data_IF_986082078875
#
_entry.id   IF_986082078875
#
_cell.length_a   1.000
_cell.length_b   1.000
_cell.length_c   1.000
_cell.angle_alpha   90.00
_cell.angle_beta   90.00
_cell.angle_gamma   90.00
#
_symmetry.space_group_name_H-M   'P 1'
#
loop_
_entity.id
_entity.type
_entity.pdbx_description
1 polymer ?
#
# COMPACT_ATOMS: atom_id res chain seq x y z
N UNK A 1 -1.22 -2.17 25.66
CA UNK A 1 -0.09 -3.24 24.56
C UNK A 1 -1.58 -3.64 23.65
N UNK A 2 -0.75 -3.33 22.48
CA UNK A 2 -1.96 -3.75 21.09
C UNK A 2 -1.22 -4.96 20.13
N UNK A 3 -1.91 -5.92 19.70
CA UNK A 3 -1.82 -6.85 18.96
C UNK A 3 -2.21 -6.90 17.36
N UNK A 4 -1.48 -7.32 16.62
CA UNK A 4 -2.03 -6.46 14.92
C UNK A 4 -0.87 -7.42 14.13
N UNK A 5 -1.54 -7.76 13.08
CA UNK A 5 -0.96 -8.19 11.44
C UNK A 5 -0.32 -6.74 11.14
N UNK A 6 1.15 -7.21 10.85
CA UNK A 6 1.46 -5.84 10.21
C UNK A 6 2.84 -6.48 9.34
N UNK A 7 3.06 -5.36 8.11
CA UNK A 7 4.43 -5.56 7.14
C UNK A 7 4.78 -4.01 6.98
N UNK A 8 6.43 -4.20 7.53
CA UNK A 8 6.89 -3.37 7.24
C UNK A 8 7.08 -2.71 5.86
N UNK A 9 6.56 -1.38 5.65
CA UNK A 9 6.61 -0.76 4.70
C UNK A 9 7.99 0.26 4.00
N UNK A 10 9.08 0.49 5.31
CA UNK A 10 9.71 1.44 5.31
C UNK A 10 10.80 1.40 6.67
N UNK A 11 11.75 1.20 6.34
CA UNK A 11 13.05 1.37 7.14
C UNK A 11 13.59 2.16 7.27
N UNK A 12 13.85 3.67 8.42
CA UNK A 12 14.32 4.88 8.92
C UNK A 12 15.39 4.93 10.13
N UNK A 13 16.79 5.16 9.67
CA UNK A 13 17.69 5.75 11.28
C UNK A 13 16.72 6.74 11.69
N UNK A 14 16.76 6.48 13.20
CA UNK A 14 15.99 7.27 14.25
C UNK A 14 17.22 7.79 15.33
N UNK A 15 17.96 6.99 15.50
CA UNK A 15 18.66 7.30 16.63
C UNK A 15 20.04 6.07 16.72
N UNK A 16 21.27 6.35 17.64
CA UNK A 16 22.13 5.46 17.10
C UNK A 16 21.77 3.70 17.46
N UNK A 17 20.91 3.42 18.78
CA UNK A 17 20.43 2.47 18.77
C UNK A 17 18.74 2.39 18.20
N UNK A 18 17.83 3.05 17.66
CA UNK A 18 16.44 2.85 17.41
C UNK A 18 16.48 3.13 15.67
N UNK A 19 15.41 2.59 15.44
CA UNK A 19 15.02 2.38 13.87
C UNK A 19 13.58 2.97 13.96
N UNK A 20 13.25 3.86 12.97
CA UNK A 20 11.53 3.79 12.89
C UNK A 20 11.14 3.33 11.47
N UNK A 21 10.35 2.19 12.01
CA UNK A 21 9.27 1.48 10.98
C UNK A 21 7.95 1.90 10.94
N UNK A 22 8.02 1.93 9.57
CA UNK A 22 6.52 2.94 8.91
C UNK A 22 5.97 1.33 8.45
N UNK A 23 4.90 1.03 9.67
CA UNK A 23 3.82 -0.39 9.45
C UNK A 23 2.64 -0.26 8.81
N UNK A 24 2.57 -1.31 8.05
CA UNK A 24 0.86 -1.25 7.24
C UNK A 24 0.18 -2.55 8.16
N UNK A 25 -0.74 -2.11 8.97
CA UNK A 25 -1.31 -2.76 9.79
C UNK A 25 -2.77 -3.03 9.29
N UNK A 26 -3.30 -4.55 9.85
CA UNK A 26 -4.81 -4.39 9.40
C UNK A 26 -5.75 -4.17 10.55
N UNK A 27 -5.71 -3.37 11.71
CA UNK A 27 -6.36 -3.19 12.56
C UNK A 27 -6.08 -1.68 12.95
N UNK A 28 -4.96 -0.93 12.68
CA UNK A 28 -4.73 -0.08 13.00
C UNK A 28 -4.09 1.62 11.42
N UNK A 29 -4.25 0.54 10.65
CA UNK A 29 -4.07 1.16 9.48
C UNK A 29 -2.30 1.39 8.88
N UNK A 30 -1.80 2.45 9.00
CA UNK A 30 -0.64 3.33 8.47
C UNK A 30 0.15 3.75 9.81
N UNK A 31 0.78 2.70 10.59
CA UNK A 31 1.51 3.74 11.95
C UNK A 31 2.77 3.71 11.71
N UNK A 32 3.83 4.43 12.80
CA UNK A 32 5.04 4.73 12.68
C UNK A 32 5.48 4.15 14.35
N UNK A 33 6.22 2.63 14.16
CA UNK A 33 6.86 1.81 15.38
C UNK A 33 8.47 2.40 15.88
N UNK A 34 8.83 2.45 16.76
CA UNK A 34 10.08 3.17 17.24
C UNK A 34 10.57 1.57 17.80
N UNK A 35 11.48 0.83 16.94
CA UNK A 35 12.03 -0.09 17.38
C UNK A 35 13.49 -0.01 17.81
N UNK A 36 13.76 -0.78 18.73
CA UNK A 36 15.68 -0.86 19.59
C UNK A 36 16.28 -1.78 18.81
N UNK A 37 17.42 -0.87 18.09
CA UNK A 37 18.32 -2.15 17.41
C UNK A 37 19.26 -2.53 18.61
N UNK A 38 18.85 -4.10 18.55
CA UNK A 38 19.84 -5.08 19.60
C UNK A 38 20.09 -6.04 19.00
N UNK A 39 20.54 -6.75 19.36
CA UNK A 39 20.91 -8.50 18.71
C UNK A 39 19.53 -9.20 19.91
N UNK A 40 19.30 -9.14 20.47
CA UNK A 40 17.90 -9.31 21.27
C UNK A 40 17.34 -9.39 20.91
N UNK A 41 16.85 -8.13 20.09
CA UNK A 41 15.35 -7.43 19.25
C UNK A 41 14.27 -8.16 18.85
N UNK A 42 13.38 -8.37 19.72
CA UNK A 42 12.19 -9.07 19.50
C UNK A 42 11.11 -8.36 17.95
N UNK A 43 12.10 -8.45 17.00
CA UNK A 43 11.01 -7.75 15.97
C UNK A 43 11.73 -8.09 14.78
N UNK A 44 10.82 -7.98 13.67
CA UNK A 44 11.64 -7.91 12.18
C UNK A 44 12.27 -6.42 12.01
N UNK A 45 12.77 -6.26 10.62
CA UNK A 45 12.76 -4.85 10.13
C UNK A 45 12.55 -5.21 8.35
N UNK A 46 12.78 -6.52 8.66
CA UNK A 46 12.26 -7.21 6.65
C UNK A 46 10.83 -7.07 6.00
N UNK A 47 11.21 -5.74 4.86
CA UNK A 47 10.40 -5.65 3.87
C UNK A 47 9.75 -6.80 3.34
N UNK A 48 8.15 -6.66 3.32
CA UNK A 48 7.83 -7.77 2.45
C UNK A 48 7.77 -9.10 3.74
N UNK A 49 7.67 -8.64 4.76
CA UNK A 49 7.48 -10.20 6.02
C UNK A 49 6.29 -9.23 6.55
N UNK A 50 5.55 -10.29 6.54
CA UNK A 50 4.18 -10.51 7.44
C UNK A 50 4.13 -10.93 8.90
N UNK A 51 4.02 -10.16 10.12
CA UNK A 51 4.15 -10.51 11.35
C UNK A 51 2.86 -9.94 12.19
N UNK A 52 3.08 -10.91 13.57
CA UNK A 52 2.39 -10.78 14.46
C UNK A 52 3.26 -9.74 15.46
N UNK A 53 2.68 -8.46 15.33
CA UNK A 53 2.89 -7.47 16.13
C UNK A 53 2.37 -7.23 17.41
N UNK A 54 3.47 -6.71 18.95
CA UNK A 54 2.84 -6.62 20.24
C UNK A 54 3.37 -5.58 20.31
N UNK A 55 2.66 -4.00 20.19
CA UNK A 55 3.10 -2.98 20.33
C UNK A 55 2.34 -1.86 21.57
N UNK A 56 3.56 -1.25 21.91
CA UNK A 56 3.07 -0.37 23.78
C UNK A 56 2.47 1.03 22.47
N UNK A 57 1.49 1.63 23.04
CA UNK A 57 1.03 2.96 22.28
C UNK A 57 2.10 3.98 23.31
N UNK A 58 2.58 4.85 22.04
CA UNK A 58 3.20 6.05 23.22
C UNK A 58 2.80 7.22 22.68
N UNK A 59 2.41 8.57 23.05
CA UNK A 59 2.41 9.47 22.43
C UNK A 59 2.66 9.97 21.27
N UNK A 60 3.62 9.23 20.28
CA UNK A 60 3.99 9.98 19.01
C UNK A 60 4.11 8.67 18.32
N UNK A 61 4.67 7.74 19.22
CA UNK A 61 5.17 7.10 18.01
C UNK A 61 4.74 4.98 19.10
N UNK A 62 4.32 4.16 18.59
CA UNK A 62 4.54 2.75 19.35
C UNK A 62 5.46 2.23 19.43
N UNK A 63 5.79 1.27 20.50
CA UNK A 63 7.14 0.81 20.55
C UNK A 63 6.94 -0.44 20.37
N UNK A 64 7.57 -1.07 19.67
CA UNK A 64 8.00 -2.70 19.55
C UNK A 64 8.35 -3.42 20.60
N UNK A 65 7.23 -4.22 21.31
CA UNK A 65 7.70 -5.20 22.38
C UNK A 65 7.85 -6.49 22.27
N UNK A 66 6.98 -6.83 21.31
CA UNK A 66 7.69 -8.53 20.50
C UNK A 66 6.74 -8.62 19.37
N UNK A 67 7.67 -9.97 18.51
CA UNK A 67 7.20 -9.88 17.11
C UNK A 67 7.68 -11.46 16.45
N UNK A 68 6.20 -11.72 16.22
CA UNK A 68 6.52 -13.40 15.56
C UNK A 68 6.43 -13.00 14.27
N UNK A 69 6.87 -13.71 13.62
CA UNK A 69 7.01 -14.01 11.91
C UNK A 69 5.92 -15.20 11.77
N UNK A 70 4.86 -14.30 10.56
CA UNK A 70 4.39 -15.48 9.72
C UNK A 70 4.44 -15.88 8.45
N UNK A 71 4.64 -15.24 7.79
CA UNK A 71 5.85 -15.41 6.46
C UNK A 71 6.12 -14.10 5.56
N UNK A 72 7.15 -14.32 4.70
CA UNK A 72 7.76 -13.32 4.36
C UNK A 72 8.12 -13.79 2.80
N UNK A 73 7.35 -12.82 2.04
CA UNK A 73 7.57 -12.62 0.69
C UNK A 73 8.89 -12.46 -0.21
N UNK A 74 9.31 -14.02 -0.79
CA UNK A 74 10.87 -13.43 -1.12
C UNK A 74 10.72 -13.12 -2.10
N UNK A 75 10.74 -12.16 -2.47
CA UNK A 75 10.30 -11.55 -4.01
C UNK A 75 11.61 -11.40 -4.80
N UNK A 76 12.07 -11.84 -6.12
CA UNK A 76 12.85 -11.35 -6.56
C UNK A 76 13.08 -11.11 -7.61
N UNK A 77 14.15 -10.22 -8.69
CA UNK A 77 14.24 -10.20 -9.96
C UNK A 77 13.66 -8.61 -10.01
N UNK A 78 13.10 -8.23 -11.36
CA UNK A 78 12.50 -6.89 -11.34
C UNK A 78 11.27 -7.17 -10.56
N UNK A 79 10.52 -7.83 -10.50
CA UNK A 79 9.34 -8.04 -9.05
C UNK A 79 9.52 -7.28 -7.74
N UNK A 80 11.08 -7.35 -7.37
CA UNK A 80 11.21 -6.34 -6.03
C UNK A 80 10.49 -4.79 -6.33
N UNK A 81 10.70 -4.55 -7.11
CA UNK A 81 10.69 -3.04 -7.82
C UNK A 81 9.22 -2.54 -7.43
N UNK A 82 8.33 -4.02 -7.99
CA UNK A 82 6.71 -3.77 -7.92
C UNK A 82 6.87 -3.98 -6.44
N UNK A 83 7.17 -4.69 -5.60
CA UNK A 83 6.76 -4.90 -3.67
C UNK A 83 7.29 -3.25 -3.55
N UNK A 84 8.39 -2.83 -3.70
CA UNK A 84 8.69 -1.25 -3.48
C UNK A 84 7.43 -0.32 -3.75
N UNK A 85 6.97 -0.60 -5.27
CA UNK A 85 6.15 0.51 -5.81
C UNK A 85 4.44 0.28 -4.81
N UNK A 86 4.03 -0.94 -4.38
CA UNK A 86 3.19 -1.12 -3.67
C UNK A 86 2.87 -0.28 -2.23
N UNK A 87 4.20 -0.37 -1.60
CA UNK A 87 5.35 0.23 -0.21
C UNK A 87 4.71 1.70 -0.67
N UNK A 88 5.57 2.38 -1.83
CA UNK A 88 5.01 3.65 -1.74
C UNK A 88 4.34 4.23 -1.91
N UNK A 89 2.89 3.83 -2.83
CA UNK A 89 1.49 4.10 -2.66
C UNK A 89 0.99 3.91 -1.65
N UNK A 90 0.99 2.98 -0.85
CA UNK A 90 0.50 2.99 0.44
C UNK A 90 1.15 3.91 1.34
N UNK A 91 2.24 4.07 1.45
CA UNK A 91 3.51 5.40 2.23
C UNK A 91 2.66 6.70 1.84
N UNK A 92 2.27 6.91 0.14
CA UNK A 92 2.21 8.58 -0.17
C UNK A 92 0.06 8.69 -0.02
N UNK A 93 -0.47 7.57 -0.31
CA UNK A 93 -1.75 7.92 -0.40
C UNK A 93 -2.25 7.54 0.71
N UNK A 94 -2.29 6.39 1.83
CA UNK A 94 -3.08 6.40 3.11
C UNK A 94 -2.87 7.02 4.21
N UNK A 95 -3.94 7.76 4.57
CA UNK A 95 -3.67 8.09 5.84
C UNK A 95 -3.54 7.55 7.16
N UNK A 96 -2.45 8.34 7.67
CA UNK A 96 -1.85 7.34 9.23
C UNK A 96 -3.16 7.45 9.76
N UNK A 97 -2.86 5.64 10.78
CA UNK A 97 -4.76 5.19 11.45
C UNK A 97 -5.60 5.35 11.20
N UNK A 98 -5.81 5.03 9.83
CA UNK A 98 -7.20 4.74 9.28
C UNK A 98 -6.70 3.38 8.35
N UNK A 99 -7.57 2.42 9.66
CA UNK A 99 -7.37 0.46 9.18
C UNK A 99 -8.51 0.72 7.65
N UNK A 100 -8.32 -0.09 6.96
CA UNK A 100 -8.73 -1.16 6.01
C UNK A 100 -8.18 -2.46 5.86
N UNK A 101 -9.01 -3.11 6.65
CA UNK A 101 -8.55 -4.75 6.42
C UNK A 101 -9.00 -5.27 5.21
N UNK A 102 -9.55 -4.88 4.19
CA UNK A 102 -9.56 -5.32 2.47
C UNK A 102 -8.85 -4.58 1.85
N UNK A 103 -8.64 -3.32 2.00
CA UNK A 103 -6.77 -2.95 1.13
C UNK A 103 -5.99 -3.86 1.91
N UNK A 104 -5.47 -4.21 3.37
CA UNK A 104 -4.33 -4.96 3.57
C UNK A 104 -4.30 -6.05 3.10
N UNK A 105 -6.03 -6.77 3.16
CA UNK A 105 -5.73 -8.43 2.59
C UNK A 105 -4.98 -8.41 0.98
N UNK A 106 -5.86 -7.53 0.01
CA UNK A 106 -5.12 -6.78 -1.06
C UNK A 106 -3.93 -6.78 -1.41
N UNK A 107 -3.03 -6.20 -0.68
CA UNK A 107 -1.46 -5.80 0.00
C UNK A 107 -1.19 -6.81 0.35
N UNK A 108 -1.35 -7.65 0.77
CA UNK A 108 -0.38 -8.81 1.26
C UNK A 108 -0.76 -9.97 -0.31
N UNK A 109 -2.04 -10.02 -0.44
CA UNK A 109 -2.20 -11.13 -1.88
C UNK A 109 -0.98 -10.65 -2.56
N UNK A 110 -1.24 -9.28 -3.14
CA UNK A 110 -0.23 -8.79 -4.33
C UNK A 110 1.44 -9.52 -4.30
N UNK A 111 1.81 -8.93 -3.02
CA UNK A 111 3.17 -8.85 -2.75
C UNK A 111 3.34 -10.59 -2.73
N UNK A 112 2.48 -11.15 -2.01
CA UNK A 112 2.90 -12.52 -2.14
C UNK A 112 2.67 -13.59 -3.52
N UNK A 113 1.98 -12.56 -4.57
CA UNK A 113 1.75 -13.00 -5.69
C UNK A 113 3.05 -12.96 -6.59
N UNK A 114 3.16 -11.30 -6.04
CA UNK A 114 5.11 -11.34 -6.71
C UNK A 114 6.03 -12.46 -6.54
N UNK A 115 5.72 -12.94 -6.08
CA UNK A 115 6.93 -14.13 -5.35
C UNK A 115 7.62 -14.69 -6.30
N UNK A 116 6.29 -15.22 -7.46
CA UNK A 116 6.40 -16.34 -8.69
C UNK A 116 5.59 -15.84 -9.72
N UNK A 117 5.35 -14.53 -9.69
CA UNK A 117 5.39 -13.99 -10.95
C UNK A 117 5.95 -13.61 -12.06
N UNK A 118 5.37 -13.87 -13.39
CA UNK A 118 5.89 -13.45 -14.45
C UNK A 118 4.82 -12.27 -14.75
N UNK A 119 5.37 -11.61 -16.09
CA UNK A 119 5.53 -10.30 -16.51
C UNK A 119 3.76 -10.18 -16.33
N UNK A 120 2.88 -11.05 -17.13
CA UNK A 120 1.40 -10.78 -17.02
C UNK A 120 0.67 -10.69 -15.75
N UNK A 121 0.54 -11.72 -14.78
CA UNK A 121 0.54 -12.08 -13.86
C UNK A 121 0.96 -10.57 -12.46
N UNK A 122 2.17 -10.25 -12.72
CA UNK A 122 2.78 -8.94 -12.16
C UNK A 122 1.74 -7.86 -12.27
N UNK A 123 1.81 -7.50 -13.87
CA UNK A 123 0.95 -6.07 -14.06
C UNK A 123 -0.52 -6.63 -13.62
N UNK A 124 -1.24 -7.76 -13.92
CA UNK A 124 -2.33 -7.62 -13.56
C UNK A 124 -2.56 -7.89 -11.96
N UNK A 125 -1.48 -8.22 -10.84
CA UNK A 125 -1.70 -7.65 -9.24
C UNK A 125 -1.49 -5.90 -9.12
N UNK A 126 -0.52 -5.41 -9.63
CA UNK A 126 -0.48 -4.35 -9.66
C UNK A 126 -1.95 -3.48 -9.91
N UNK A 127 -2.56 -4.06 -10.78
CA UNK A 127 -4.22 -3.23 -11.76
C UNK A 127 -5.02 -3.55 -10.47
N UNK A 128 -5.03 -4.86 -10.31
CA UNK A 128 -6.11 -5.08 -8.97
C UNK A 128 -5.80 -4.90 -7.29
N UNK A 129 -4.54 -4.63 -7.12
CA UNK A 129 -3.81 -3.35 -5.92
C UNK A 129 -4.65 -1.48 -6.10
N UNK A 130 -4.00 -1.40 -7.49
CA UNK A 130 -4.51 0.10 -7.76
C UNK A 130 -5.92 0.10 -7.39
N UNK A 131 -6.75 -0.62 -8.56
CA UNK A 131 -8.22 -0.55 -8.12
C UNK A 131 -8.66 -0.99 -6.71
N UNK A 132 -8.36 -1.55 -6.13
CA UNK A 132 -8.57 -1.53 -4.40
C UNK A 132 -8.03 -0.57 -3.60
N UNK A 133 -6.89 0.21 -4.18
CA UNK A 133 -6.27 1.13 -2.94
C UNK A 133 -7.30 2.30 -3.84
N UNK A 134 -7.80 2.62 -5.06
CA UNK A 134 -8.28 3.87 -5.33
C UNK A 134 -9.72 3.59 -4.74
N UNK A 135 -10.64 2.95 -4.88
CA UNK A 135 -11.83 2.33 -4.11
C UNK A 135 -11.41 2.46 -2.63
N UNK A 136 -11.03 2.67 -1.72
CA UNK A 136 -10.57 3.16 -0.62
C UNK A 136 -10.23 4.17 -0.60
N UNK A 137 -9.80 4.74 -1.19
CA UNK A 137 -9.27 6.35 -1.16
C UNK A 137 -10.79 7.32 -1.76
N UNK A 138 -12.01 6.38 -2.33
CA UNK A 138 -13.31 7.13 -2.60
C UNK A 138 -12.79 7.82 -4.09
N UNK A 139 -11.72 7.68 -5.00
CA UNK A 139 -11.23 8.06 -6.09
C UNK A 139 -11.61 6.79 -7.42
N UNK A 140 -11.88 5.82 -7.40
CA UNK A 140 -12.13 5.14 -8.23
C UNK A 140 -13.40 5.46 -9.25
N UNK A 141 -13.14 6.11 -10.34
CA UNK A 141 -13.98 6.30 -11.35
C UNK A 141 -14.82 5.19 -11.68
N UNK A 142 -16.18 5.61 -11.92
CA UNK A 142 -17.42 5.04 -12.52
C UNK A 142 -16.88 4.01 -13.69
N UNK A 143 -16.58 3.14 -13.81
CA UNK A 143 -16.39 2.36 -15.23
C UNK A 143 -17.53 1.72 -15.97
N UNK A 144 -18.63 1.91 -15.37
CA UNK A 144 -20.18 1.49 -15.89
C UNK A 144 -20.86 2.68 -17.02
N UNK A 145 -20.63 3.83 -16.69
CA UNK A 145 -20.92 5.03 -18.06
C UNK A 145 -19.71 5.90 -18.33
N UNK A 146 -20.09 6.33 -19.16
CA UNK A 146 -19.15 7.69 -20.04
C UNK A 146 -19.57 8.78 -19.01
N UNK A 147 -18.87 10.26 -19.02
CA UNK A 147 -18.93 11.45 -18.60
C UNK A 147 -20.77 12.07 -19.29
N UNK A 148 -20.81 11.42 -20.33
CA UNK A 148 -22.52 11.72 -21.12
C UNK A 148 -23.15 10.71 -20.37
N UNK A 149 -23.28 9.42 -19.72
CA UNK A 149 -23.80 8.84 -19.42
C UNK A 149 -24.72 7.84 -19.57
N UNK A 150 -23.40 7.40 -20.85
CA UNK A 150 -23.56 6.46 -21.62
C UNK A 150 -22.97 5.16 -21.10
N UNK A 151 -23.91 3.80 -21.32
CA UNK A 151 -22.97 2.51 -21.17
C UNK A 151 -21.25 2.43 -21.57
N UNK A 152 -20.64 1.83 -20.99
CA UNK A 152 -19.23 1.81 -21.64
C UNK A 152 -19.51 0.46 -22.56
N UNK A 153 -18.45 0.75 -23.68
CA UNK A 153 -18.56 -0.16 -24.85
C UNK A 153 -16.96 -0.91 -24.91
N UNK A 154 -17.18 -2.12 -24.62
CA UNK A 154 -15.39 -2.90 -24.61
C UNK A 154 -14.93 -2.75 -25.85
N UNK A 155 -15.28 -2.23 -26.74
CA UNK A 155 -15.01 -2.05 -28.55
C UNK A 155 -14.30 -0.36 -28.92
N UNK A 156 -14.32 0.45 -27.55
CA UNK A 156 -14.04 1.38 -28.21
C UNK A 156 -13.34 1.95 -26.90
N UNK A 157 -12.13 3.02 -27.52
CA UNK A 157 -11.93 3.78 -26.11
C UNK A 157 -11.76 5.04 -25.38
N UNK A 158 -11.44 5.22 -24.48
CA UNK A 158 -11.70 6.25 -23.55
C UNK A 158 -10.53 6.86 -22.63
N UNK A 159 -10.78 8.43 -22.80
CA UNK A 159 -10.18 9.20 -22.07
C UNK A 159 -10.14 8.84 -20.43
N UNK A 160 -9.58 9.30 -19.73
CA UNK A 160 -10.04 9.04 -18.27
C UNK A 160 -9.32 10.53 -17.85
N UNK A 161 -10.52 10.72 -17.10
CA UNK A 161 -10.22 12.37 -16.18
C UNK A 161 -10.50 11.93 -14.85
N UNK A 162 -9.99 13.06 -13.79
CA UNK A 162 -9.91 12.25 -12.40
C UNK A 162 -10.77 12.82 -12.17
N UNK A 163 -12.09 14.06 -11.97
CA UNK A 163 -13.05 14.03 -12.04
C UNK A 163 -13.98 14.00 -12.51
N UNK A 164 -13.93 14.16 -14.17
CA UNK A 164 -14.98 13.55 -14.73
C UNK A 164 -15.59 12.06 -15.13
N UNK A 165 -14.38 11.44 -14.36
CA UNK A 165 -14.79 9.82 -15.09
C UNK A 165 -14.30 9.31 -16.34
N UNK A 166 -15.05 8.80 -17.14
CA UNK A 166 -14.49 8.19 -18.37
C UNK A 166 -15.13 8.92 -19.82
N UNK A 167 -14.41 9.46 -20.70
CA UNK A 167 -15.06 10.11 -21.82
C UNK A 167 -14.12 9.56 -23.12
N UNK A 168 -15.34 9.29 -23.55
CA UNK A 168 -15.08 9.26 -25.55
C UNK A 168 -14.39 10.55 -26.07
N UNK A 169 -14.64 11.30 -25.52
CA UNK A 169 -13.63 12.94 -26.49
C UNK A 169 -12.39 13.45 -25.32
N UNK A 170 -11.42 13.79 -25.61
CA UNK A 170 -10.19 14.03 -24.98
C UNK A 170 -10.66 15.34 -23.93
N UNK A 171 -10.35 15.40 -22.62
CA UNK A 171 -10.71 15.99 -22.27
C UNK A 171 -9.71 18.00 -22.57
N UNK A 172 -10.25 18.93 -22.52
CA UNK A 172 -9.59 20.21 -22.83
C UNK A 172 -9.06 20.06 -21.64
N UNK A 173 -7.42 19.88 -21.96
CA UNK A 173 -6.67 20.57 -21.07
C UNK A 173 -6.16 21.86 -20.67
N UNK A 174 -6.85 22.20 -19.34
CA UNK A 174 -6.78 24.07 -18.92
C UNK A 174 -5.36 24.36 -19.01
N UNK A 175 -4.90 24.76 -19.59
CA UNK A 175 -3.58 25.84 -19.88
C UNK A 175 -3.34 25.84 -18.56
N UNK A 176 -2.36 25.42 -17.18
CA UNK A 176 -2.09 26.53 -16.50
C UNK A 176 -1.44 27.52 -16.33
N UNK A 177 -2.76 28.34 -15.97
CA UNK A 177 -2.47 29.95 -15.88
C UNK A 177 -1.40 29.93 -15.26
N UNK A 178 0.25 30.19 -15.44
CA UNK A 178 1.12 31.10 -14.71
C UNK A 178 1.17 31.76 -14.35
N UNK A 179 1.19 32.08 -12.53
CA UNK A 179 1.45 33.45 -12.04
C UNK A 179 2.40 34.75 -12.68
#
# INVERSE_FOLDING_TARGET
VIETLGVVLKKSAYQEDRVLLDLFTEQHGKIKVLARRSRKARYSDQIFELGHWQLKAGKVFYFAEDYDSVQHAFIKGLNVWSGYYLNELLMRLMSAHHPDAALFTHYWRALAALEHADAELQEWMLRAFEKALLETLGAMPDLTTDSDGDEIEANLNYYVGIEAGLSKHPFKMSTPVMP
#
